data_IF_238945397984
#
_entry.id   IF_238945397984
#
_cell.length_a   1.000
_cell.length_b   1.000
_cell.length_c   1.000
_cell.angle_alpha   90.00
_cell.angle_beta   90.00
_cell.angle_gamma   90.00
#
_symmetry.space_group_name_H-M   'P 1'
#
loop_
_entity.id
_entity.type
_entity.pdbx_description
1 polymer ?
#
# COMPACT_ATOMS: atom_id res chain seq x y z
N UNK A 1 53.91 76.19 -6.74
CA UNK A 1 52.51 76.32 -6.24
C UNK A 1 51.81 75.23 -5.95
N UNK A 2 51.45 76.16 -4.42
CA UNK A 2 50.43 75.96 -3.35
C UNK A 2 49.34 76.22 -4.29
N UNK A 3 48.31 75.81 -3.78
CA UNK A 3 46.93 76.11 -3.61
C UNK A 3 45.77 75.00 -3.49
N UNK A 4 44.77 74.66 -2.36
CA UNK A 4 44.49 75.28 -1.47
C UNK A 4 43.54 74.57 -0.79
N UNK A 5 43.86 74.25 0.80
CA UNK A 5 43.00 73.48 2.18
C UNK A 5 42.11 74.57 2.63
N UNK A 6 40.96 73.89 3.57
CA UNK A 6 40.39 72.77 3.88
C UNK A 6 38.59 72.37 3.80
N UNK A 7 37.97 71.66 3.97
CA UNK A 7 36.51 71.68 4.23
C UNK A 7 35.99 70.37 4.48
N UNK A 8 35.77 70.36 5.75
CA UNK A 8 35.26 69.12 6.76
C UNK A 8 34.05 68.91 6.58
N UNK A 9 33.50 67.79 5.77
CA UNK A 9 32.06 67.33 6.12
C UNK A 9 31.96 66.35 7.13
N UNK A 10 31.20 67.08 8.30
CA UNK A 10 30.35 66.17 9.25
C UNK A 10 29.63 65.30 8.84
N UNK A 11 29.55 64.01 9.21
CA UNK A 11 28.08 63.40 10.03
C UNK A 11 26.91 63.04 9.36
N UNK A 12 26.89 61.38 9.41
CA UNK A 12 25.52 61.11 9.63
C UNK A 12 24.69 60.66 8.53
N UNK A 13 25.27 60.15 7.58
CA UNK A 13 24.38 59.35 7.24
C UNK A 13 23.95 57.62 7.45
N UNK A 14 22.66 58.02 8.54
CA UNK A 14 22.60 56.91 9.58
C UNK A 14 21.36 56.79 8.48
N UNK A 15 21.49 55.49 7.59
CA UNK A 15 20.61 55.15 7.06
C UNK A 15 20.79 53.97 7.27
N UNK A 16 21.16 53.25 8.02
CA UNK A 16 20.51 51.94 8.96
C UNK A 16 19.54 52.56 9.71
N UNK A 17 18.14 52.55 8.77
CA UNK A 17 17.45 51.96 8.86
C UNK A 17 17.03 50.38 9.16
N UNK A 18 17.83 49.86 9.96
CA UNK A 18 17.57 49.05 10.98
C UNK A 18 16.24 49.41 11.50
N UNK A 19 15.20 49.05 11.28
CA UNK A 19 13.76 49.47 11.39
C UNK A 19 13.73 48.37 12.81
N UNK A 20 14.02 49.20 14.17
CA UNK A 20 13.85 48.78 14.92
C UNK A 20 12.41 49.12 15.77
N UNK A 21 11.92 48.19 14.80
CA UNK A 21 10.65 47.31 15.36
C UNK A 21 11.43 46.40 16.15
N UNK A 22 12.18 46.38 17.30
CA UNK A 22 12.49 45.49 18.23
C UNK A 22 11.06 44.57 19.20
N UNK A 23 11.23 43.95 17.98
CA UNK A 23 10.71 42.19 18.80
C UNK A 23 11.62 41.62 18.23
N UNK A 24 13.62 41.74 18.97
CA UNK A 24 14.14 40.15 18.95
C UNK A 24 13.60 39.13 18.38
N UNK A 25 14.01 38.21 17.58
CA UNK A 25 13.82 37.45 17.25
C UNK A 25 14.07 36.48 18.52
N UNK A 26 12.86 36.69 19.12
CA UNK A 26 13.09 35.33 20.46
C UNK A 26 13.48 34.26 20.18
N UNK A 27 14.40 33.25 21.37
CA UNK A 27 14.27 32.20 20.77
C UNK A 27 13.59 31.39 20.86
N UNK A 28 11.90 31.67 21.51
CA UNK A 28 10.91 31.26 21.00
C UNK A 28 10.23 31.44 19.87
N UNK A 29 10.74 32.25 19.09
CA UNK A 29 10.35 32.34 17.22
C UNK A 29 11.25 31.42 16.41
N UNK A 30 12.52 31.07 16.79
CA UNK A 30 13.26 29.93 16.10
C UNK A 30 12.62 28.74 16.49
N UNK A 31 12.48 28.36 18.25
CA UNK A 31 11.49 26.98 18.17
C UNK A 31 10.47 27.19 17.44
N UNK A 32 9.75 28.12 17.20
CA UNK A 32 8.63 27.68 16.74
C UNK A 32 8.31 27.42 15.10
N UNK A 33 9.38 28.25 14.37
CA UNK A 33 10.19 27.67 13.43
C UNK A 33 10.63 26.04 12.92
N UNK A 34 11.25 25.82 13.90
CA UNK A 34 11.90 24.36 13.78
C UNK A 34 10.51 23.06 14.32
N UNK A 35 9.21 24.01 14.88
CA UNK A 35 8.18 22.51 15.20
C UNK A 35 7.21 22.92 14.31
N UNK A 36 7.27 24.01 13.62
CA UNK A 36 6.55 23.98 12.20
C UNK A 36 6.99 23.38 10.73
N UNK A 37 8.40 23.57 10.85
CA UNK A 37 9.10 22.43 9.85
C UNK A 37 9.28 21.12 10.21
N UNK A 38 9.27 20.47 11.06
CA UNK A 38 8.89 19.13 11.78
C UNK A 38 7.90 19.38 11.49
N UNK A 39 6.71 19.59 11.91
CA UNK A 39 5.35 19.00 11.51
C UNK A 39 4.85 19.13 9.92
N UNK A 40 5.45 19.96 8.69
CA UNK A 40 5.83 20.02 7.46
C UNK A 40 6.47 18.41 7.21
N UNK A 41 7.48 18.17 7.72
CA UNK A 41 7.99 16.91 7.19
C UNK A 41 6.76 15.65 7.48
N UNK A 42 6.45 15.74 9.07
CA UNK A 42 5.42 14.34 9.27
C UNK A 42 4.40 14.51 8.11
N UNK A 43 3.93 15.04 7.74
CA UNK A 43 2.92 15.79 6.99
C UNK A 43 3.05 15.29 5.89
N UNK A 44 4.11 15.12 5.18
CA UNK A 44 4.81 15.14 3.89
C UNK A 44 4.67 13.51 4.14
N UNK A 45 5.49 13.12 5.12
CA UNK A 45 5.52 11.24 5.12
C UNK A 45 4.37 10.94 5.47
N UNK A 46 3.87 11.15 5.81
CA UNK A 46 1.86 10.79 6.00
C UNK A 46 1.59 10.59 4.82
N UNK A 47 1.79 11.99 4.10
CA UNK A 47 1.03 12.13 2.52
C UNK A 47 1.77 11.20 1.49
N UNK A 48 3.16 11.36 1.33
CA UNK A 48 3.62 9.79 0.61
C UNK A 48 3.25 8.20 1.43
N UNK A 49 3.25 8.31 2.38
CA UNK A 49 2.79 6.81 2.84
C UNK A 49 1.25 6.69 2.48
N UNK A 50 0.40 7.63 2.28
CA UNK A 50 -0.95 7.50 2.15
C UNK A 50 -1.19 7.19 0.41
N UNK A 51 -0.26 7.77 -0.25
CA UNK A 51 0.10 7.47 -1.54
C UNK A 51 0.55 6.55 -2.01
N UNK A 52 1.32 5.94 -1.85
CA UNK A 52 1.99 4.56 -1.71
C UNK A 52 1.00 3.41 -1.27
N UNK A 53 0.46 3.46 0.00
CA UNK A 53 -0.62 2.61 -0.01
C UNK A 53 -2.16 2.93 -0.58
N UNK A 54 -2.13 3.46 -1.43
CA UNK A 54 -3.29 4.09 -2.51
C UNK A 54 -2.61 2.81 -3.51
N UNK A 55 -1.47 2.92 -4.17
CA UNK A 55 -0.65 2.78 -5.38
C UNK A 55 -0.95 1.59 -5.14
N UNK A 56 -0.39 0.65 -4.16
CA UNK A 56 -0.47 -0.79 -3.96
C UNK A 56 -1.50 -1.37 -4.02
N UNK A 57 -2.78 -0.22 -3.03
CA UNK A 57 -4.21 -0.93 -2.87
C UNK A 57 -4.58 -0.68 -4.31
N UNK A 58 -4.52 -0.25 -4.85
CA UNK A 58 -5.34 0.10 -6.41
C UNK A 58 -4.42 -1.18 -7.18
N UNK A 59 -3.19 -1.65 -6.90
CA UNK A 59 -2.41 -2.74 -7.83
C UNK A 59 -3.05 -3.85 -7.36
N UNK A 60 -3.05 -4.32 -6.02
CA UNK A 60 -3.62 -5.58 -5.84
C UNK A 60 -5.15 -5.67 -5.88
N UNK A 61 -6.28 -4.34 -5.57
CA UNK A 61 -7.61 -4.45 -5.57
C UNK A 61 -8.34 -5.33 -7.69
N UNK A 62 -6.83 -4.35 -8.35
CA UNK A 62 -7.35 -5.13 -9.63
C UNK A 62 -7.39 -6.37 -9.85
N UNK A 63 -5.99 -6.63 -9.56
CA UNK A 63 -5.45 -8.59 -9.56
C UNK A 63 -7.06 -9.27 -8.70
N UNK A 64 -7.18 -8.81 -7.60
CA UNK A 64 -8.29 -9.29 -6.64
C UNK A 64 -9.66 -9.63 -7.19
N UNK A 65 -10.18 -8.68 -7.98
CA UNK A 65 -11.05 -8.63 -8.78
C UNK A 65 -11.35 -9.67 -9.81
N UNK A 66 -9.90 -9.81 -10.84
CA UNK A 66 -10.12 -10.50 -11.71
C UNK A 66 -9.92 -12.06 -11.22
N UNK A 67 -8.82 -12.54 -10.41
CA UNK A 67 -9.13 -13.33 -9.78
C UNK A 67 -10.30 -14.28 -8.81
N UNK A 68 -10.67 -13.39 -8.44
CA UNK A 68 -12.18 -13.70 -7.47
C UNK A 68 -13.31 -13.87 -8.77
N UNK A 69 -13.52 -12.78 -10.26
CA UNK A 69 -14.50 -13.48 -10.74
C UNK A 69 -13.80 -14.47 -12.00
N UNK A 70 -12.58 -15.39 -11.94
CA UNK A 70 -11.86 -16.16 -12.31
C UNK A 70 -12.51 -17.43 -11.48
N UNK A 71 -12.00 -17.45 -10.43
CA UNK A 71 -12.68 -18.34 -9.10
C UNK A 71 -14.37 -18.59 -9.47
N UNK A 72 -14.86 -17.99 -9.46
CA UNK A 72 -16.42 -17.91 -9.75
C UNK A 72 -16.83 -18.70 -10.82
N UNK A 73 -16.15 -18.16 -11.97
CA UNK A 73 -15.92 -19.13 -13.17
C UNK A 73 -15.53 -20.01 -13.38
N UNK A 74 -14.77 -20.50 -12.89
CA UNK A 74 -13.91 -21.71 -12.32
C UNK A 74 -14.62 -22.87 -11.76
N UNK A 75 -15.47 -22.43 -10.71
CA UNK A 75 -16.43 -23.46 -9.68
C UNK A 75 -17.97 -23.83 -10.42
N UNK A 76 -18.09 -22.75 -11.73
CA UNK A 76 -19.18 -22.82 -12.40
C UNK A 76 -18.84 -23.96 -13.35
N UNK A 77 -17.96 -23.80 -14.15
CA UNK A 77 -17.19 -24.91 -15.48
C UNK A 77 -16.99 -26.15 -14.64
N UNK A 78 -16.37 -25.90 -13.62
CA UNK A 78 -15.98 -27.18 -13.21
C UNK A 78 -17.36 -28.06 -12.42
N UNK A 79 -18.47 -27.07 -11.50
CA UNK A 79 -19.83 -28.02 -11.81
C UNK A 79 -20.79 -28.44 -12.69
N UNK A 80 -20.41 -27.84 -14.23
CA UNK A 80 -21.01 -28.20 -15.52
C UNK A 80 -20.06 -29.05 -15.92
N UNK A 81 -18.62 -29.38 -15.82
CA UNK A 81 -17.85 -30.59 -15.94
C UNK A 81 -18.55 -31.96 -15.19
N UNK A 82 -18.41 -31.42 -13.88
CA UNK A 82 -19.32 -32.69 -13.18
C UNK A 82 -20.82 -33.32 -13.41
N UNK A 83 -21.51 -32.19 -13.77
CA UNK A 83 -22.92 -32.91 -14.35
C UNK A 83 -22.40 -33.42 -15.65
N UNK A 84 -21.78 -32.90 -16.52
CA UNK A 84 -21.70 -33.73 -18.02
C UNK A 84 -20.70 -34.79 -17.57
N UNK A 85 -19.83 -35.18 -17.31
CA UNK A 85 -19.29 -36.37 -16.43
C UNK A 85 -20.07 -37.69 -15.97
N UNK A 86 -21.06 -36.73 -15.12
CA UNK A 86 -22.37 -37.85 -14.69
C UNK A 86 -23.01 -38.22 -15.77
N UNK A 87 -23.68 -37.35 -16.35
CA UNK A 87 -24.57 -37.53 -17.80
C UNK A 87 -23.94 -38.78 -18.91
N UNK A 88 -22.56 -38.42 -18.82
CA UNK A 88 -22.17 -39.34 -19.96
C UNK A 88 -21.69 -40.50 -19.40
N UNK A 89 -20.79 -40.79 -18.18
CA UNK A 89 -21.37 -41.81 -17.39
C UNK A 89 -22.77 -42.88 -17.42
N UNK A 90 -23.80 -42.12 -16.98
CA UNK A 90 -25.15 -42.57 -16.99
C UNK A 90 -25.34 -43.42 -18.25
N UNK A 91 -24.95 -42.73 -19.55
CA UNK A 91 -25.28 -43.74 -20.49
C UNK A 91 -24.46 -45.07 -20.89
N UNK A 92 -23.81 -45.06 -19.98
CA UNK A 92 -22.79 -46.60 -20.07
C UNK A 92 -22.98 -47.41 -18.77
N UNK A 93 -23.36 -46.82 -17.72
CA UNK A 93 -23.62 -47.66 -16.26
C UNK A 93 -25.03 -46.84 -15.97
N UNK A 94 -25.64 -47.27 -14.26
CA UNK A 94 -26.26 -46.70 -13.63
C UNK A 94 -26.24 -45.39 -12.84
N UNK A 95 -27.02 -45.11 -12.74
CA UNK A 95 -26.99 -43.17 -12.40
C UNK A 95 -26.50 -43.41 -10.86
N UNK A 96 -26.30 -44.50 -10.33
CA UNK A 96 -26.04 -44.50 -8.95
C UNK A 96 -24.37 -44.81 -8.56
N UNK A 97 -24.06 -45.98 -9.96
CA UNK A 97 -22.61 -45.82 -9.94
C UNK A 97 -21.61 -44.67 -10.65
N UNK A 98 -22.25 -43.47 -11.78
CA UNK A 98 -21.92 -42.46 -12.15
C UNK A 98 -21.92 -41.40 -11.24
N UNK A 99 -22.60 -41.25 -10.08
CA UNK A 99 -22.75 -40.52 -8.79
C UNK A 99 -21.42 -41.01 -8.26
N UNK A 100 -21.19 -42.29 -7.86
CA UNK A 100 -20.20 -42.72 -6.87
C UNK A 100 -18.57 -42.33 -7.41
N UNK A 101 -18.47 -42.34 -8.76
CA UNK A 101 -17.00 -42.56 -9.32
C UNK A 101 -16.88 -40.76 -9.28
N UNK A 102 -17.71 -40.00 -9.56
CA UNK A 102 -17.64 -38.84 -9.92
C UNK A 102 -17.26 -38.57 -8.01
N UNK A 103 -18.12 -38.57 -7.30
CA UNK A 103 -17.63 -38.60 -6.33
C UNK A 103 -16.60 -38.60 -5.21
N UNK A 104 -16.18 -39.94 -5.61
CA UNK A 104 -14.53 -40.75 -5.08
C UNK A 104 -13.79 -39.66 -5.81
N UNK A 105 -13.48 -39.49 -6.81
CA UNK A 105 -12.43 -39.05 -8.23
C UNK A 105 -12.58 -37.10 -7.17
N UNK A 106 -13.77 -36.60 -6.45
CA UNK A 106 -13.71 -35.18 -6.11
C UNK A 106 -13.51 -35.56 -4.27
N UNK A 107 -13.70 -36.48 -3.84
CA UNK A 107 -12.65 -37.14 -2.69
C UNK A 107 -11.71 -37.02 -2.47
N UNK A 108 -10.70 -37.47 -3.55
CA UNK A 108 -9.27 -37.52 -3.64
C UNK A 108 -8.52 -36.29 -3.86
N UNK A 109 -9.40 -35.27 -4.87
CA UNK A 109 -8.57 -34.44 -5.06
C UNK A 109 -9.24 -33.18 -4.11
N UNK A 110 -10.10 -33.45 -3.23
CA UNK A 110 -10.58 -32.73 -2.33
C UNK A 110 -9.58 -32.86 -0.97
N UNK A 111 -9.17 -34.25 -1.00
CA UNK A 111 -8.12 -34.48 0.56
C UNK A 111 -7.09 -34.04 -0.17
N UNK A 112 -6.28 -34.06 -1.19
CA UNK A 112 -5.07 -33.39 -1.81
C UNK A 112 -4.92 -32.56 -1.36
N UNK A 113 -5.96 -31.14 -2.45
CA UNK A 113 -6.00 -29.86 -1.40
C UNK A 113 -6.26 -29.29 0.11
N UNK A 114 -7.18 -30.50 0.93
CA UNK A 114 -7.06 -29.99 2.04
C UNK A 114 -5.48 -30.18 3.20
N UNK A 115 -4.53 -31.12 2.57
CA UNK A 115 -3.65 -32.05 2.55
C UNK A 115 -2.23 -30.64 2.16
N UNK A 116 -2.59 -30.23 1.70
CA UNK A 116 -1.47 -29.07 0.79
C UNK A 116 -1.52 -27.63 1.47
N UNK A 117 -3.07 -27.43 1.60
CA UNK A 117 -3.35 -26.28 2.74
C UNK A 117 -2.90 -26.49 3.62
N UNK A 118 -3.49 -28.12 4.67
CA UNK A 118 -2.33 -28.11 6.00
C UNK A 118 -1.10 -28.09 6.42
N UNK A 119 -0.44 -28.40 4.94
CA UNK A 119 1.15 -28.09 5.35
C UNK A 119 1.66 -26.63 5.18
N UNK A 120 0.93 -26.09 4.31
CA UNK A 120 1.33 -24.73 4.01
C UNK A 120 0.86 -23.46 5.50
N UNK A 121 -0.13 -24.31 6.24
CA UNK A 121 -0.46 -23.37 7.60
C UNK A 121 0.60 -24.13 8.89
N UNK A 122 1.20 -25.33 8.64
CA UNK A 122 2.05 -25.86 9.72
C UNK A 122 3.57 -25.22 9.39
N UNK A 123 3.94 -25.29 7.95
CA UNK A 123 4.96 -23.92 7.85
C UNK A 123 4.72 -22.62 8.40
N UNK A 124 3.97 -22.04 8.25
CA UNK A 124 3.79 -20.61 9.27
C UNK A 124 3.69 -20.58 10.36
N UNK A 125 2.67 -21.85 11.43
CA UNK A 125 2.84 -21.88 12.23
C UNK A 125 4.34 -22.29 13.26
N UNK A 126 4.91 -22.92 12.16
CA UNK A 126 6.62 -23.88 12.56
C UNK A 126 7.72 -22.61 13.15
N UNK A 127 7.46 -21.55 12.69
CA UNK A 127 8.80 -20.50 12.54
C UNK A 127 8.32 -19.42 14.03
N UNK A 128 8.52 -20.01 14.93
CA UNK A 128 9.07 -19.35 15.95
C UNK A 128 8.58 -19.83 17.58
N UNK A 129 10.05 -19.89 18.44
CA UNK A 129 10.41 -18.50 18.65
C UNK A 129 11.80 -18.21 17.52
#
# INVERSE_FOLDING_TARGET
MVNESPGTTSGTRGDYAYRETGRERSMGDVLKDIFGNVQEMVRSEIRLARAEIKEEAGKTVNSARLLGAGAVAALFALGFLLVAVGQGLANVMPDWGASLVVGVVLGVAGAVLLSEGRRSWQCLYRIKP
#
